data_IF_252730126051
#
_entry.id   IF_252730126051
#
_cell.length_a   1.000
_cell.length_b   1.000
_cell.length_c   1.000
_cell.angle_alpha   90.00
_cell.angle_beta   90.00
_cell.angle_gamma   90.00
#
_symmetry.space_group_name_H-M   'P 1'
#
loop_
_entity.id
_entity.type
_entity.pdbx_description
1 polymer ?
#
# COMPACT_ATOMS: atom_id res chain seq x y z
N UNK A 1 2.27 -5.18 1.33
CA UNK A 1 2.73 -5.12 2.55
C UNK A 1 3.25 -4.11 3.63
N UNK A 2 4.43 -3.55 3.10
CA UNK A 2 4.29 -2.48 3.71
C UNK A 2 3.85 -0.98 3.99
N UNK A 3 3.18 -1.20 3.02
CA UNK A 3 1.87 -0.22 2.63
C UNK A 3 0.65 -0.31 3.94
N UNK A 4 0.31 -1.96 4.02
CA UNK A 4 -0.88 -2.26 4.90
C UNK A 4 -0.07 -2.34 6.17
N UNK A 5 0.78 -2.18 6.67
CA UNK A 5 1.41 -2.08 7.83
C UNK A 5 1.46 0.33 8.39
N UNK A 6 2.08 0.42 7.17
CA UNK A 6 2.40 1.72 7.40
C UNK A 6 1.04 2.42 7.68
N UNK A 7 -0.23 2.14 6.50
CA UNK A 7 -1.52 2.69 7.12
C UNK A 7 -2.20 1.73 8.53
N UNK A 8 -1.72 0.83 9.24
CA UNK A 8 -2.36 0.40 10.25
C UNK A 8 -1.12 1.01 11.74
N UNK A 9 -0.85 1.75 10.91
CA UNK A 9 0.73 2.37 12.17
C UNK A 9 0.97 1.44 12.97
N UNK A 10 1.78 0.51 12.26
CA UNK A 10 2.38 -0.74 12.68
C UNK A 10 4.50 -0.54 12.45
N UNK A 11 4.37 -0.33 13.39
CA UNK A 11 5.98 -0.19 13.47
C UNK A 11 6.84 -1.86 12.76
N UNK A 12 7.76 -1.57 11.62
CA UNK A 12 8.13 -2.76 11.47
C UNK A 12 9.57 -2.72 10.75
N UNK A 13 10.39 -3.21 10.98
CA UNK A 13 11.91 -3.85 10.17
C UNK A 13 11.95 -4.00 8.49
N UNK A 14 12.61 -3.46 7.91
CA UNK A 14 12.49 -3.95 6.43
C UNK A 14 14.08 -4.41 6.39
N UNK A 15 13.67 -5.96 5.67
CA UNK A 15 15.38 -7.05 5.59
C UNK A 15 15.29 -7.17 3.96
N UNK A 16 16.05 -6.74 3.43
CA UNK A 16 16.28 -6.39 1.75
C UNK A 16 17.34 -8.11 1.76
N UNK A 17 16.58 -9.05 1.33
CA UNK A 17 17.32 -10.31 0.86
C UNK A 17 17.82 -10.44 -0.75
N UNK A 18 17.88 -9.24 -1.46
CA UNK A 18 18.49 -8.65 -2.69
C UNK A 18 19.60 -7.97 -2.46
N UNK A 19 19.81 -7.50 -1.41
CA UNK A 19 21.30 -6.48 -0.92
C UNK A 19 22.01 -7.38 0.29
N UNK A 20 21.59 -7.95 1.05
CA UNK A 20 22.36 -9.04 2.13
C UNK A 20 21.82 -10.40 2.44
N UNK A 21 23.23 -11.10 1.93
CA UNK A 21 23.19 -12.71 1.91
C UNK A 21 22.54 -12.87 3.27
N UNK A 22 22.65 -13.07 3.95
CA UNK A 22 22.41 -13.22 5.65
C UNK A 22 20.71 -13.12 5.64
N UNK A 23 20.33 -12.38 4.78
CA UNK A 23 19.14 -12.47 4.99
C UNK A 23 17.88 -13.27 4.64
N UNK A 24 18.60 -13.68 2.86
CA UNK A 24 18.40 -14.74 1.92
C UNK A 24 18.39 -16.22 2.86
N UNK A 25 19.27 -16.16 3.24
CA UNK A 25 20.02 -17.66 3.73
C UNK A 25 18.40 -17.66 5.29
N UNK A 26 18.58 -17.08 5.97
CA UNK A 26 17.81 -16.55 6.97
C UNK A 26 16.05 -17.04 6.22
N UNK A 27 15.98 -16.38 5.73
CA UNK A 27 14.60 -17.08 4.80
C UNK A 27 14.36 -18.15 4.44
N UNK A 28 15.33 -18.76 3.85
CA UNK A 28 15.38 -20.31 2.96
C UNK A 28 15.19 -20.79 4.09
N UNK A 29 15.95 -20.76 5.58
CA UNK A 29 15.82 -21.49 6.68
C UNK A 29 14.32 -21.40 7.39
N UNK A 30 13.79 -20.55 6.85
CA UNK A 30 12.21 -20.33 7.66
C UNK A 30 11.30 -20.38 6.99
N UNK A 31 11.38 -20.49 5.71
CA UNK A 31 10.51 -20.53 4.81
C UNK A 31 10.18 -21.97 3.91
N UNK A 32 11.61 -22.41 3.51
CA UNK A 32 11.85 -23.58 3.08
C UNK A 32 12.45 -23.03 1.76
N UNK A 33 12.04 -21.95 1.20
CA UNK A 33 12.02 -21.12 -0.56
C UNK A 33 12.27 -19.88 -0.15
N UNK A 34 13.09 -19.39 -1.42
CA UNK A 34 13.23 -17.96 -1.30
C UNK A 34 12.27 -17.31 -2.19
N UNK A 35 10.86 -17.24 -1.31
CA UNK A 35 9.40 -16.43 -1.80
C UNK A 35 9.39 -15.16 -0.67
N UNK A 36 9.18 -14.15 -1.27
CA UNK A 36 8.95 -12.45 -0.82
C UNK A 36 7.74 -12.10 -1.43
N UNK A 37 6.75 -11.47 -0.52
CA UNK A 37 7.25 -10.42 0.63
C UNK A 37 6.76 -11.51 1.67
N UNK A 38 7.63 -11.56 3.00
CA UNK A 38 7.53 -12.36 3.78
C UNK A 38 7.31 -11.45 5.22
N UNK A 39 6.45 -11.69 5.65
CA UNK A 39 6.15 -10.58 7.34
C UNK A 39 5.90 -12.18 8.49
N UNK A 40 6.73 -11.49 9.93
CA UNK A 40 7.07 -12.27 10.81
C UNK A 40 6.95 -11.26 11.90
N UNK A 41 5.56 -11.93 12.75
CA UNK A 41 5.04 -11.34 13.89
C UNK A 41 5.03 -12.58 15.20
N UNK A 42 5.70 -12.11 16.02
CA UNK A 42 5.57 -12.99 16.95
C UNK A 42 5.60 -14.38 16.70
N UNK A 43 6.89 -14.66 16.02
CA UNK A 43 7.15 -15.98 15.58
C UNK A 43 6.07 -16.59 14.75
N UNK A 44 4.95 -16.15 13.68
CA UNK A 44 3.85 -16.21 12.97
C UNK A 44 4.58 -15.82 11.84
N UNK A 45 4.42 -16.78 10.79
CA UNK A 45 4.92 -16.46 9.47
C UNK A 45 3.47 -15.87 8.34
N UNK A 46 3.41 -15.40 7.66
CA UNK A 46 2.84 -14.36 6.51
C UNK A 46 3.44 -14.24 5.10
N UNK A 47 3.18 -15.30 4.11
CA UNK A 47 4.00 -15.12 3.48
C UNK A 47 2.91 -14.64 2.22
N UNK A 48 3.51 -13.53 1.21
CA UNK A 48 2.48 -13.13 -0.04
C UNK A 48 1.98 -11.68 0.98
N UNK A 49 0.83 -11.37 -0.23
CA UNK A 49 0.41 -9.99 0.25
C UNK A 49 -1.64 -10.82 0.62
N UNK A 50 -1.62 -11.01 1.74
CA UNK A 50 -2.75 -11.34 2.30
C UNK A 50 -2.88 -10.60 3.73
N UNK A 51 -4.03 -9.62 3.12
CA UNK A 51 -4.29 -8.42 3.89
C UNK A 51 -5.37 -9.22 4.97
N UNK A 52 -5.89 -10.20 5.15
CA UNK A 52 -6.61 -10.95 6.13
C UNK A 52 -5.61 -11.65 6.87
N UNK A 53 -5.02 -11.94 6.60
CA UNK A 53 -4.01 -13.48 7.53
C UNK A 53 -2.93 -12.19 8.02
N UNK A 54 -2.41 -11.25 7.52
CA UNK A 54 -1.98 -9.69 8.13
C UNK A 54 -2.35 -9.34 9.23
N UNK A 55 -3.52 -9.01 9.57
CA UNK A 55 -4.46 -8.52 10.29
C UNK A 55 -4.73 -9.47 11.50
N UNK A 56 -4.97 -10.74 10.93
CA UNK A 56 -5.13 -11.81 12.29
C UNK A 56 -3.79 -11.77 12.94
N UNK A 57 -2.47 -12.02 11.99
CA UNK A 57 -0.71 -11.87 12.23
C UNK A 57 -0.63 -11.19 13.85
N UNK A 58 -1.47 -9.88 13.57
CA UNK A 58 -1.14 -8.06 13.66
C UNK A 58 -1.97 -8.37 15.13
N UNK A 59 -3.38 -9.14 15.13
CA UNK A 59 -4.45 -8.74 16.27
C UNK A 59 -5.08 -7.71 15.84
N UNK A 60 -5.23 -7.04 14.58
CA UNK A 60 -6.16 -5.63 14.00
C UNK A 60 -7.15 -6.14 14.34
N UNK A 61 -8.33 -5.54 15.29
CA UNK A 61 -9.74 -5.87 15.31
C UNK A 61 -10.55 -5.47 14.26
N UNK A 62 -10.02 -4.29 13.33
CA UNK A 62 -10.31 -3.59 12.50
C UNK A 62 -9.28 -3.13 11.35
N UNK A 63 -9.19 -4.02 10.90
CA UNK A 63 -8.17 -3.83 9.76
C UNK A 63 -9.26 -3.34 8.65
N UNK A 64 -9.59 -2.23 7.86
CA UNK A 64 -10.21 -1.76 7.19
C UNK A 64 -11.17 -2.99 6.02
N UNK A 65 -12.27 -3.71 6.58
CA UNK A 65 -12.59 -4.65 6.17
C UNK A 65 -13.90 -4.53 4.78
N UNK A 66 -13.39 -2.68 4.31
CA UNK A 66 -14.34 -2.06 3.54
C UNK A 66 -12.83 -1.54 2.54
N UNK A 67 -11.58 -2.03 2.62
CA UNK A 67 -10.68 -1.62 1.51
C UNK A 67 -11.45 -2.73 0.55
N UNK A 68 -12.01 -2.08 -0.63
CA UNK A 68 -12.31 -3.01 -1.84
C UNK A 68 -11.44 -4.17 -2.13
N UNK A 69 -12.32 -5.21 -2.21
CA UNK A 69 -11.26 -6.46 -2.22
C UNK A 69 -10.22 -6.98 -2.73
N UNK A 70 -10.35 -5.82 -4.00
CA UNK A 70 -9.03 -6.09 -5.56
C UNK A 70 -8.65 -4.62 -5.17
N UNK A 71 -8.96 -3.44 -4.31
CA UNK A 71 -8.60 -2.32 -4.54
C UNK A 71 -8.73 -1.48 -5.60
N UNK A 72 -9.87 -1.91 -6.72
CA UNK A 72 -10.22 -1.09 -7.91
C UNK A 72 -11.57 -0.20 -7.96
N UNK A 73 -12.22 -0.48 -7.04
CA UNK A 73 -13.10 0.83 -6.82
C UNK A 73 -13.10 1.81 -6.60
N UNK A 74 -13.58 3.30 -7.11
CA UNK A 74 -13.00 3.90 -6.42
C UNK A 74 -13.58 4.36 -5.13
N UNK A 75 -12.72 4.80 -4.58
CA UNK A 75 -13.30 5.45 -2.63
C UNK A 75 -14.72 6.74 -2.98
N UNK A 76 -15.21 6.21 -1.91
CA UNK A 76 -16.56 6.92 -1.67
C UNK A 76 -15.70 8.95 -2.09
N UNK A 77 -14.75 9.21 -1.32
CA UNK A 77 -14.70 10.27 -1.52
C UNK A 77 -14.40 10.98 -2.84
N UNK A 78 -13.74 10.02 -3.70
CA UNK A 78 -13.52 10.48 -4.98
C UNK A 78 -14.74 10.91 -5.79
N UNK A 79 -15.67 10.46 -5.06
CA UNK A 79 -17.48 10.33 -6.43
C UNK A 79 -17.72 11.78 -5.26
N UNK A 80 -17.51 12.04 -4.14
CA UNK A 80 -17.94 12.85 -3.67
C UNK A 80 -17.12 14.33 -4.18
N UNK A 81 -15.99 14.65 -4.87
CA UNK A 81 -15.20 15.90 -5.65
C UNK A 81 -16.13 15.90 -6.04
N UNK A 82 -16.23 17.45 -5.97
CA UNK A 82 -17.21 18.09 -6.89
C UNK A 82 -16.75 18.17 -9.05
N UNK A 83 -17.48 18.23 -9.05
CA UNK A 83 -17.26 18.43 -10.82
C UNK A 83 -16.69 19.25 -11.76
N UNK A 84 -17.29 20.36 -11.28
CA UNK A 84 -16.22 22.02 -11.31
C UNK A 84 -15.36 22.38 -10.00
N UNK A 85 -14.15 22.67 -10.12
CA UNK A 85 -13.41 23.66 -9.09
C UNK A 85 -12.78 24.58 -9.98
N UNK A 86 -12.81 25.88 -9.05
CA UNK A 86 -12.91 26.95 -9.53
C UNK A 86 -11.15 27.35 -9.64
N UNK A 87 -10.38 26.79 -7.88
CA UNK A 87 -9.09 26.93 -8.11
C UNK A 87 -8.32 25.72 -9.08
N UNK A 88 -7.39 26.39 -10.14
CA UNK A 88 -6.91 25.80 -11.53
C UNK A 88 -5.94 24.73 -10.27
N UNK A 89 -5.34 24.46 -9.46
CA UNK A 89 -4.11 23.83 -8.95
C UNK A 89 -5.40 22.49 -8.29
N UNK A 90 -6.36 22.53 -7.78
CA UNK A 90 -7.15 21.77 -7.22
C UNK A 90 -8.20 20.91 -8.69
N UNK A 91 -8.33 21.96 -9.84
CA UNK A 91 -8.99 21.26 -10.65
C UNK A 91 -8.25 20.49 -11.26
N UNK A 92 -6.72 20.47 -11.75
CA UNK A 92 -6.36 19.64 -11.82
C UNK A 92 -5.24 18.32 -11.39
N UNK A 93 -5.37 18.39 -9.92
CA UNK A 93 -5.27 17.72 -8.63
C UNK A 93 -6.59 16.68 -8.94
N UNK A 94 -7.59 16.99 -8.94
CA UNK A 94 -9.06 16.24 -8.91
C UNK A 94 -9.19 15.79 -10.40
N UNK A 95 -8.84 16.07 -11.35
CA UNK A 95 -8.83 15.60 -12.53
C UNK A 95 -7.59 14.39 -12.58
N UNK A 96 -6.42 14.74 -12.24
CA UNK A 96 -5.63 13.71 -12.02
C UNK A 96 -5.52 12.66 -11.04
N UNK A 97 -6.32 12.57 -9.96
CA UNK A 97 -6.71 11.35 -9.24
C UNK A 97 -8.06 10.76 -9.83
N UNK A 98 -8.70 11.48 -10.89
CA UNK A 98 -9.82 10.29 -11.27
C UNK A 98 -9.43 9.55 -12.54
N UNK A 99 -8.17 10.23 -12.95
CA UNK A 99 -7.50 9.68 -14.58
C UNK A 99 -6.37 8.27 -13.75
N UNK A 100 -5.81 8.15 -12.24
CA UNK A 100 -5.05 7.14 -11.98
C UNK A 100 -6.24 6.05 -11.40
N UNK A 101 -7.55 6.59 -10.94
CA UNK A 101 -8.26 5.25 -10.56
C UNK A 101 -8.84 4.87 -12.17
N UNK A 102 -9.27 5.57 -13.04
CA UNK A 102 -9.37 4.93 -13.97
C UNK A 102 -8.07 3.94 -14.50
N UNK A 103 -7.07 4.02 -14.24
CA UNK A 103 -6.53 3.08 -15.10
C UNK A 103 -6.25 2.32 -14.98
N UNK A 104 -6.18 2.28 -12.95
CA UNK A 104 -6.47 0.88 -12.20
C UNK A 104 -7.35 -0.02 -12.49
N UNK A 105 -8.79 0.33 -12.62
CA UNK A 105 -9.75 -0.26 -13.54
C UNK A 105 -9.79 -0.86 -14.89
N UNK A 106 -8.75 0.16 -15.74
CA UNK A 106 -8.54 -0.76 -17.18
C UNK A 106 -7.35 -1.47 -16.90
N UNK A 107 -6.47 -1.42 -15.89
CA UNK A 107 -5.36 -2.86 -15.80
C UNK A 107 -6.03 -3.87 -15.11
N UNK A 108 -6.83 -3.48 -14.08
CA UNK A 108 -8.02 -4.87 -13.81
C UNK A 108 -8.49 -5.65 -14.54
N UNK A 109 -9.21 -4.99 -15.60
CA UNK A 109 -10.12 -5.62 -16.83
C UNK A 109 -9.36 -6.50 -17.53
N UNK A 110 -8.19 -6.48 -17.43
CA UNK A 110 -7.01 -7.24 -18.25
C UNK A 110 -6.51 -8.57 -17.60
N UNK A 111 -7.31 -9.37 -16.63
CA UNK A 111 -6.90 -10.58 -16.57
C UNK A 111 -5.86 -11.35 -16.36
N UNK A 112 -4.48 -10.20 -16.13
CA UNK A 112 -3.05 -11.21 -16.19
C UNK A 112 -2.24 -11.12 -15.63
N UNK A 113 -2.11 -11.54 -13.98
CA UNK A 113 -0.07 -11.71 -13.78
C UNK A 113 0.32 -10.67 -12.40
N UNK A 114 0.66 -11.73 -11.62
CA UNK A 114 1.22 -10.85 -10.04
C UNK A 114 1.96 -9.96 -10.13
N UNK A 115 2.55 -9.06 -11.28
CA UNK A 115 3.61 -7.86 -11.24
C UNK A 115 2.49 -6.76 -11.08
N UNK A 116 1.42 -6.81 -11.32
CA UNK A 116 0.66 -5.35 -11.67
C UNK A 116 -0.10 -5.06 -10.55
N UNK A 117 0.00 -5.88 -9.29
CA UNK A 117 -0.65 -5.65 -7.34
C UNK A 117 0.88 -4.91 -7.16
N UNK A 118 1.37 -5.21 -7.15
CA UNK A 118 2.62 -3.81 -6.84
C UNK A 118 2.91 -2.42 -7.11
N UNK A 119 2.43 -2.11 -8.90
CA UNK A 119 1.93 -0.85 -9.83
C UNK A 119 0.68 -0.03 -9.07
N UNK A 120 -0.27 -1.03 -9.13
CA UNK A 120 -1.67 -0.84 -8.43
C UNK A 120 -1.41 -0.01 -6.74
N UNK A 121 -0.67 -0.72 -5.97
CA UNK A 121 0.04 -0.24 -4.84
C UNK A 121 0.45 1.22 -4.91
N UNK A 122 0.90 1.46 -5.84
CA UNK A 122 2.17 2.90 -6.40
C UNK A 122 0.82 3.77 -6.52
N UNK A 123 -0.22 3.23 -7.53
CA UNK A 123 -1.22 4.29 -8.22
C UNK A 123 -2.37 4.92 -6.78
N UNK A 124 -2.53 3.88 -6.03
CA UNK A 124 -3.51 3.86 -4.70
C UNK A 124 -2.80 4.53 -3.28
N UNK A 125 -1.54 4.88 -3.23
CA UNK A 125 -1.08 5.57 -2.50
C UNK A 125 -1.35 6.91 -3.11
N UNK A 126 -0.10 7.00 -4.77
CA UNK A 126 -0.63 8.53 -5.34
C UNK A 126 -2.42 9.31 -5.23
N UNK A 127 -3.30 8.23 -5.35
CA UNK A 127 -4.58 8.61 -5.36
C UNK A 127 -4.67 9.20 -4.00
N UNK A 128 -4.50 8.35 -3.21
CA UNK A 128 -5.09 8.68 -1.69
C UNK A 128 -4.32 9.82 -0.97
N UNK A 129 -3.18 9.75 -1.22
CA UNK A 129 -2.24 11.28 -0.84
C UNK A 129 -3.00 12.37 -1.39
N UNK A 130 -3.23 12.50 -3.02
CA UNK A 130 -3.92 13.52 -3.05
C UNK A 130 -5.62 14.13 -3.24
N UNK A 131 -6.03 12.30 -2.56
CA UNK A 131 -7.56 13.04 -2.16
C UNK A 131 -7.28 13.29 -0.73
N UNK A 132 -6.14 13.13 0.06
CA UNK A 132 -6.51 13.78 1.36
C UNK A 132 -5.57 15.52 1.10
N UNK A 133 -5.03 15.91 0.03
CA UNK A 133 -4.82 17.19 0.03
C UNK A 133 -6.03 17.98 -0.31
N UNK A 134 -6.52 17.41 -1.54
CA UNK A 134 -7.76 17.79 -1.73
C UNK A 134 -8.60 17.94 -1.09
N UNK A 135 -9.03 17.21 0.26
CA UNK A 135 -10.18 16.97 1.42
C UNK A 135 -9.10 18.25 2.29
N UNK A 136 -8.00 18.53 2.33
CA UNK A 136 -7.40 19.21 3.50
C UNK A 136 -7.45 18.71 4.68
N UNK A 137 -7.23 17.12 4.45
CA UNK A 137 -6.64 15.91 5.48
C UNK A 137 -5.11 15.53 5.56
N UNK A 138 -4.38 16.16 4.48
CA UNK A 138 -3.15 15.49 4.23
C UNK A 138 -2.62 15.96 5.40
N UNK A 139 -1.72 15.25 6.61
CA UNK A 139 -0.80 15.33 7.34
C UNK A 139 0.82 15.37 6.93
N UNK A 140 1.28 15.85 7.11
CA UNK A 140 3.14 15.64 6.67
C UNK A 140 3.51 14.82 7.39
N UNK A 141 3.30 13.41 6.79
CA UNK A 141 4.37 12.28 7.49
C UNK A 141 5.86 12.72 7.37
N UNK A 142 6.37 13.08 8.80
CA UNK A 142 8.18 13.74 8.72
C UNK A 142 8.73 11.98 8.30
N UNK A 143 9.05 12.00 7.47
CA UNK A 143 9.87 10.53 6.70
C UNK A 143 11.35 10.65 7.28
N UNK A 144 11.36 10.40 9.01
CA UNK A 144 12.92 10.35 9.40
C UNK A 144 13.62 9.30 8.93
N UNK A 145 14.63 9.71 7.72
CA UNK A 145 15.56 8.63 7.29
C UNK A 145 16.24 8.85 8.04
N UNK A 146 16.61 7.24 9.07
CA UNK A 146 17.71 7.16 10.29
C UNK A 146 19.00 6.44 9.01
N UNK A 147 19.29 7.81 8.46
CA UNK A 147 20.74 7.59 7.89
C UNK A 147 21.66 7.28 9.39
N UNK A 148 22.02 5.40 9.53
CA UNK A 148 22.20 5.09 10.81
C UNK A 148 23.93 5.66 10.89
N UNK A 149 23.55 5.95 12.34
CA UNK A 149 25.03 6.45 12.75
C UNK A 149 26.10 5.03 12.63
N UNK A 150 27.27 5.96 12.66
CA UNK A 150 28.98 4.89 11.75
C UNK A 150 28.68 3.71 13.30
#
# INVERSE_FOLDING_TARGET
>A
MREFLSQNSVEYEERNIAKETRWRESLKELTGEAVVPVLLVGGNQVIGLDERRMAEALGLRTFAADSNRDGLAAPAELEALPEKVDDATAAALTHFVRRLQREMEYNAAKESAPYRDGQHDGMRFARDAVLRILMGTYEHEGMVIERGKP
#
